data_IF_494843108906
#
_entry.id   IF_494843108906
#
_cell.length_a   1.000
_cell.length_b   1.000
_cell.length_c   1.000
_cell.angle_alpha   90.00
_cell.angle_beta   90.00
_cell.angle_gamma   90.00
#
_symmetry.space_group_name_H-M   'P 1'
#
loop_
_entity.id
_entity.type
_entity.pdbx_description
1 polymer ?
#
# COMPACT_ATOMS: atom_id res chain seq x y z
N UNK A 1 26.94 23.05 26.75
CA UNK A 1 26.25 21.30 25.44
C UNK A 1 27.41 21.56 24.70
N UNK A 2 27.93 20.57 24.14
CA UNK A 2 28.80 20.03 23.18
C UNK A 2 29.31 20.88 21.79
N UNK A 3 29.92 21.24 21.64
CA UNK A 3 29.96 21.87 20.39
C UNK A 3 29.94 20.82 19.11
N UNK A 4 29.15 21.19 18.51
CA UNK A 4 28.55 20.07 17.27
C UNK A 4 29.61 21.05 16.12
N UNK A 5 30.59 20.48 15.62
CA UNK A 5 31.34 21.09 14.68
C UNK A 5 31.61 19.84 13.54
N UNK A 6 30.75 20.62 12.47
CA UNK A 6 31.11 20.30 10.72
C UNK A 6 32.32 19.22 11.09
N UNK A 7 32.32 18.29 10.05
CA UNK A 7 33.00 16.93 9.99
C UNK A 7 34.33 17.72 9.20
N UNK A 8 34.06 18.71 7.93
CA UNK A 8 35.11 19.31 7.72
C UNK A 8 36.06 19.96 8.89
N UNK A 9 35.69 21.03 9.59
CA UNK A 9 36.07 21.22 10.46
C UNK A 9 36.85 20.57 12.12
N UNK A 10 36.88 19.30 11.73
CA UNK A 10 37.43 18.75 12.74
C UNK A 10 38.90 18.46 12.24
N UNK A 11 39.54 18.26 13.29
CA UNK A 11 41.32 18.24 13.12
C UNK A 11 41.05 16.36 12.20
N UNK A 12 42.30 16.47 11.80
CA UNK A 12 42.50 14.92 10.72
C UNK A 12 42.87 13.99 11.90
N UNK A 13 43.46 14.18 12.91
CA UNK A 13 43.49 13.28 14.36
C UNK A 13 41.78 13.12 14.89
N UNK A 14 41.39 13.89 14.92
CA UNK A 14 39.96 13.35 15.35
C UNK A 14 39.48 12.98 14.54
N UNK A 15 39.33 12.74 12.86
CA UNK A 15 38.81 12.14 12.05
C UNK A 15 39.14 10.84 11.81
N UNK A 16 40.47 10.23 12.33
CA UNK A 16 41.56 8.87 11.96
C UNK A 16 41.06 8.09 13.38
N UNK A 17 40.24 9.03 14.56
CA UNK A 17 40.07 8.28 15.71
C UNK A 17 38.95 7.74 15.72
N UNK A 18 37.75 8.31 14.55
CA UNK A 18 36.24 7.84 14.30
C UNK A 18 36.48 6.18 14.00
N UNK A 19 35.01 5.62 13.91
CA UNK A 19 35.29 4.47 13.90
C UNK A 19 34.57 4.18 11.99
N UNK A 20 35.30 3.47 11.52
CA UNK A 20 34.81 3.43 9.70
C UNK A 20 33.55 2.35 10.19
N UNK A 21 33.45 1.61 10.79
CA UNK A 21 32.29 0.55 10.90
C UNK A 21 31.52 0.07 12.14
N UNK A 22 30.07 0.38 12.02
CA UNK A 22 29.35 -0.31 12.96
C UNK A 22 29.54 -1.19 13.48
N UNK A 23 30.36 -1.28 14.69
CA UNK A 23 30.62 -2.47 15.72
C UNK A 23 29.38 -2.60 16.70
N UNK A 24 29.03 -3.99 17.34
CA UNK A 24 28.05 -4.41 18.11
C UNK A 24 28.35 -3.63 19.45
N UNK A 25 29.37 -2.85 19.62
CA UNK A 25 29.23 -2.11 20.85
C UNK A 25 29.00 -0.69 20.49
N UNK A 26 29.21 -0.61 18.87
CA UNK A 26 28.41 1.01 18.64
C UNK A 26 26.79 1.00 18.83
N UNK A 27 26.29 -0.38 18.40
CA UNK A 27 25.11 -0.50 18.22
C UNK A 27 24.00 -0.55 19.73
N UNK A 28 25.06 -1.19 20.94
CA UNK A 28 24.51 -0.92 22.37
C UNK A 28 24.55 0.24 22.50
N UNK A 29 25.73 1.37 22.10
CA UNK A 29 25.89 2.87 22.75
C UNK A 29 24.98 3.58 21.86
N UNK A 30 24.18 3.18 20.59
CA UNK A 30 22.77 3.82 20.32
C UNK A 30 21.74 3.80 20.76
N UNK A 31 21.58 2.21 21.41
CA UNK A 31 20.70 1.99 21.78
C UNK A 31 20.39 2.60 23.52
N UNK A 32 21.37 2.38 23.80
CA UNK A 32 21.62 3.57 25.37
C UNK A 32 21.07 4.72 25.02
N UNK A 33 22.01 5.83 24.48
CA UNK A 33 21.56 7.01 23.76
C UNK A 33 20.23 6.99 23.21
N UNK A 34 19.83 6.76 22.77
CA UNK A 34 18.14 6.31 22.00
C UNK A 34 17.51 6.35 23.83
N UNK A 35 17.97 5.35 24.72
CA UNK A 35 17.01 5.64 25.85
C UNK A 35 17.03 6.30 26.99
N UNK A 36 18.27 7.27 26.21
CA UNK A 36 18.23 8.77 27.19
C UNK A 36 19.65 8.77 28.44
N UNK A 37 20.44 7.36 28.26
CA UNK A 37 21.39 7.40 28.97
C UNK A 37 22.72 9.08 28.79
N UNK A 38 23.22 9.32 29.68
CA UNK A 38 24.18 10.09 29.37
C UNK A 38 25.36 9.44 29.41
N UNK A 39 26.36 10.20 28.22
CA UNK A 39 28.07 9.87 27.61
C UNK A 39 28.46 9.26 28.80
N UNK A 40 28.35 9.62 30.33
CA UNK A 40 28.96 9.03 31.43
C UNK A 40 28.45 8.06 32.09
N UNK A 41 27.11 7.66 31.99
CA UNK A 41 26.55 6.59 32.50
C UNK A 41 27.16 5.33 31.16
N UNK A 42 26.72 5.73 30.08
CA UNK A 42 27.37 4.76 28.83
C UNK A 42 28.71 4.47 29.17
N UNK A 43 29.37 5.07 29.45
CA UNK A 43 31.11 5.05 29.94
C UNK A 43 31.29 4.32 30.77
N UNK A 44 30.21 4.32 32.47
CA UNK A 44 30.33 3.65 33.01
C UNK A 44 29.80 2.11 32.85
N UNK A 45 29.00 1.77 32.37
CA UNK A 45 28.29 0.57 31.95
C UNK A 45 29.27 -0.21 30.93
N UNK A 46 29.52 0.57 29.45
CA UNK A 46 30.56 -0.04 28.65
C UNK A 46 31.69 -0.59 28.63
N UNK A 47 32.75 0.31 30.08
CA UNK A 47 33.78 0.08 30.45
C UNK A 47 34.75 0.61 29.38
N UNK A 48 34.11 1.60 29.13
CA UNK A 48 34.64 2.67 27.65
C UNK A 48 35.22 3.97 28.41
N UNK A 49 36.15 4.86 28.06
CA UNK A 49 36.53 6.63 28.61
C UNK A 49 35.60 7.15 27.86
N UNK A 50 35.18 8.19 28.88
CA UNK A 50 34.42 9.29 28.32
C UNK A 50 34.64 10.15 26.97
N UNK A 51 35.86 10.41 26.73
CA UNK A 51 36.50 10.42 25.50
C UNK A 51 36.39 10.00 24.74
N UNK A 52 36.46 8.27 24.36
CA UNK A 52 35.93 7.59 23.30
C UNK A 52 34.83 7.39 22.87
N UNK A 53 33.61 7.53 23.76
CA UNK A 53 31.84 7.67 23.92
C UNK A 53 31.91 8.79 23.00
N UNK A 54 32.29 9.97 23.41
CA UNK A 54 32.63 11.22 22.63
C UNK A 54 32.70 11.21 21.50
N UNK A 55 34.22 10.38 20.68
CA UNK A 55 33.96 10.87 19.59
C UNK A 55 33.25 9.68 18.63
N UNK A 56 32.71 8.63 19.58
CA UNK A 56 32.25 7.71 18.60
C UNK A 56 30.79 8.14 18.33
N UNK A 57 30.11 9.12 19.25
CA UNK A 57 28.63 9.95 19.52
C UNK A 57 28.60 10.73 18.19
N UNK A 58 29.98 11.50 17.98
CA UNK A 58 30.13 12.74 17.06
C UNK A 58 30.68 12.26 15.68
N UNK A 59 30.60 10.80 15.38
CA UNK A 59 31.22 9.94 14.09
C UNK A 59 30.04 10.20 13.01
N UNK A 60 29.54 10.43 11.96
CA UNK A 60 28.85 10.61 10.80
C UNK A 60 27.83 9.24 10.83
N UNK A 61 29.07 7.99 10.78
CA UNK A 61 28.11 6.48 10.54
C UNK A 61 27.27 6.40 11.69
N UNK A 62 27.46 7.10 13.08
CA UNK A 62 26.92 6.79 14.57
C UNK A 62 25.58 7.41 13.85
N UNK A 63 25.70 8.52 13.56
CA UNK A 63 24.62 10.14 13.39
C UNK A 63 23.20 9.38 12.64
N UNK A 64 24.02 8.86 11.62
CA UNK A 64 23.77 7.70 10.70
C UNK A 64 22.01 6.75 10.80
N UNK A 65 22.73 5.98 11.58
CA UNK A 65 22.38 4.65 12.20
C UNK A 65 21.61 4.78 13.30
N UNK A 66 21.93 5.52 14.09
CA UNK A 66 21.19 6.04 15.34
C UNK A 66 19.48 7.00 14.58
N UNK A 67 19.66 7.69 13.77
CA UNK A 67 18.34 8.21 13.02
C UNK A 67 17.39 6.81 12.37
N UNK A 68 18.09 5.96 11.72
CA UNK A 68 17.74 4.91 11.21
C UNK A 68 16.99 4.23 12.27
N UNK A 69 17.69 3.62 13.07
CA UNK A 69 17.25 3.05 14.36
C UNK A 69 15.98 3.81 15.27
N UNK A 70 16.10 4.97 15.36
CA UNK A 70 15.00 6.20 15.75
C UNK A 70 13.75 5.75 15.17
N UNK A 71 13.84 5.88 13.49
CA UNK A 71 12.48 5.76 12.82
C UNK A 71 12.03 4.14 12.75
N UNK A 72 13.25 3.22 12.91
CA UNK A 72 12.48 1.83 13.16
C UNK A 72 11.51 1.64 14.73
N UNK A 73 12.40 2.30 15.52
CA UNK A 73 11.28 2.08 16.84
C UNK A 73 10.28 3.01 16.84
N UNK A 74 10.24 4.40 16.02
CA UNK A 74 8.81 5.18 15.76
C UNK A 74 7.69 4.17 15.31
N UNK A 75 8.15 3.47 14.19
CA UNK A 75 7.41 3.14 13.09
C UNK A 75 6.73 1.84 13.84
N UNK A 76 7.63 0.70 14.65
CA UNK A 76 6.94 0.24 15.54
C UNK A 76 5.94 0.25 16.87
N UNK A 77 6.24 1.57 17.26
CA UNK A 77 5.49 2.06 18.37
C UNK A 77 3.95 2.81 17.87
N UNK A 78 4.35 3.33 16.53
CA UNK A 78 3.05 3.60 15.81
C UNK A 78 2.22 2.67 15.54
N UNK A 79 2.91 1.38 14.89
CA UNK A 79 2.14 0.21 14.38
C UNK A 79 1.36 -0.16 15.39
N UNK A 80 2.28 -0.52 16.77
CA UNK A 80 1.81 -1.25 17.73
C UNK A 80 0.53 -0.31 18.46
N UNK A 81 0.93 0.59 19.11
CA UNK A 81 -0.42 1.89 19.36
C UNK A 81 -1.48 1.65 17.91
N UNK A 82 -1.55 1.74 16.52
CA UNK A 82 -2.61 1.65 16.08
C UNK A 82 -3.09 0.56 15.97
N UNK A 83 -2.54 -0.86 16.06
CA UNK A 83 -3.10 -1.95 16.82
C UNK A 83 -4.00 -2.15 18.35
N UNK A 84 -3.44 -1.42 19.06
CA UNK A 84 -3.63 -1.56 20.32
C UNK A 84 -5.30 -0.86 20.43
N UNK A 85 -5.27 0.60 19.69
CA UNK A 85 -6.64 1.43 19.33
C UNK A 85 -7.19 0.38 19.06
N UNK A 86 -6.92 0.14 17.79
CA UNK A 86 -8.12 -0.60 16.90
C UNK A 86 -8.42 -1.74 17.74
N UNK A 87 -8.04 -2.56 18.62
CA UNK A 87 -8.17 -4.11 19.71
C UNK A 87 -8.66 -3.33 20.61
N UNK A 88 -8.52 -2.43 21.15
CA UNK A 88 -9.75 -1.93 22.04
C UNK A 88 -10.94 -0.94 22.05
N UNK A 89 -11.21 -0.70 20.20
CA UNK A 89 -12.29 -0.16 20.04
C UNK A 89 -12.89 -1.34 20.40
N UNK A 90 -14.11 -0.48 21.33
CA UNK A 90 -15.64 -1.67 21.56
C UNK A 90 -16.45 -1.78 20.23
N UNK A 91 -16.49 -0.66 19.91
CA UNK A 91 -17.29 -0.60 18.21
C UNK A 91 -16.47 -1.74 17.48
N UNK A 92 -15.28 -1.85 17.13
CA UNK A 92 -14.92 -2.60 15.91
C UNK A 92 -14.91 -3.75 16.42
N UNK A 93 -14.63 -4.09 18.02
CA UNK A 93 -15.12 -5.62 18.65
C UNK A 93 -16.61 -6.19 17.99
N UNK A 94 -17.94 -5.17 18.41
CA UNK A 94 -19.10 -5.78 18.08
C UNK A 94 -19.25 -5.21 16.65
N UNK A 95 -18.41 -4.99 15.68
CA UNK A 95 -18.58 -5.05 14.49
C UNK A 95 -18.23 -6.48 13.71
N UNK A 96 -16.62 -6.70 14.51
CA UNK A 96 -16.61 -8.22 13.96
C UNK A 96 -17.26 -9.45 14.52
N UNK A 97 -17.93 -9.21 16.02
CA UNK A 97 -19.26 -10.05 16.28
C UNK A 97 -20.34 -10.39 15.73
N UNK A 98 -20.55 -9.25 15.36
CA UNK A 98 -22.31 -8.74 13.81
C UNK A 98 -21.39 -9.67 12.57
N UNK A 99 -20.12 -9.59 12.10
CA UNK A 99 -19.77 -10.44 10.88
C UNK A 99 -20.24 -11.24 10.92
N UNK A 100 -19.67 -12.04 12.05
CA UNK A 100 -19.84 -13.38 12.64
C UNK A 100 -21.22 -14.19 12.49
N UNK A 101 -22.06 -13.47 13.10
CA UNK A 101 -23.57 -13.93 13.34
C UNK A 101 -23.86 -13.99 11.71
N UNK A 102 -23.98 -12.31 10.72
CA UNK A 102 -24.20 -12.11 9.44
C UNK A 102 -23.75 -13.42 8.78
N UNK A 103 -22.69 -14.14 8.77
CA UNK A 103 -22.39 -15.77 8.18
C UNK A 103 -22.93 -16.51 8.28
N UNK A 104 -23.32 -16.86 9.30
CA UNK A 104 -23.88 -17.72 10.44
C UNK A 104 -25.41 -17.71 9.48
N UNK A 105 -26.34 -16.47 9.92
CA UNK A 105 -27.16 -16.44 9.12
C UNK A 105 -27.29 -16.65 7.84
N UNK A 106 -26.25 -16.24 6.98
CA UNK A 106 -26.50 -16.90 5.39
C UNK A 106 -26.33 -17.60 5.33
N UNK A 107 -25.56 -18.86 6.28
CA UNK A 107 -25.89 -20.56 6.19
C UNK A 107 -27.14 -20.53 6.57
N UNK A 108 -27.64 -20.39 7.60
CA UNK A 108 -28.79 -20.84 7.42
C UNK A 108 -29.87 -20.46 6.39
N UNK A 109 -29.94 -19.31 5.91
CA UNK A 109 -30.82 -18.78 5.28
C UNK A 109 -30.52 -19.87 3.38
N UNK A 110 -29.17 -19.90 3.16
CA UNK A 110 -28.85 -20.48 2.05
C UNK A 110 -29.69 -22.57 2.66
N UNK A 111 -30.02 -22.86 3.25
CA UNK A 111 -30.03 -24.13 3.98
C UNK A 111 -31.57 -24.41 4.28
N UNK A 112 -32.51 -23.31 4.57
CA UNK A 112 -33.77 -23.02 4.90
C UNK A 112 -34.57 -22.54 4.34
N UNK A 113 -33.92 -21.23 3.44
CA UNK A 113 -35.09 -20.32 2.93
C UNK A 113 -36.38 -20.61 2.09
N UNK A 114 -37.22 -20.41 2.26
CA UNK A 114 -38.80 -20.84 1.44
C UNK A 114 -38.49 -20.65 0.05
N UNK A 115 -37.80 -19.12 -0.25
CA UNK A 115 -37.80 -18.64 -1.42
C UNK A 115 -36.13 -18.80 -1.93
N UNK A 116 -36.35 -19.76 -3.42
CA UNK A 116 -35.46 -20.01 -4.34
C UNK A 116 -34.42 -18.80 -4.83
N UNK A 117 -35.41 -17.70 -4.66
CA UNK A 117 -34.51 -16.30 -5.20
C UNK A 117 -33.22 -16.07 -4.02
N UNK A 118 -33.92 -15.88 -2.90
CA UNK A 118 -33.02 -15.77 -1.63
C UNK A 118 -32.10 -16.69 -1.13
N UNK A 119 -32.72 -17.95 -1.60
CA UNK A 119 -31.56 -19.03 -1.66
C UNK A 119 -30.20 -18.57 -2.51
N UNK A 120 -30.64 -18.49 -3.72
CA UNK A 120 -29.53 -18.10 -5.24
C UNK A 120 -28.77 -16.76 -4.69
N UNK A 121 -29.12 -15.86 -4.01
CA UNK A 121 -28.39 -14.61 -3.92
C UNK A 121 -27.55 -14.83 -2.97
N UNK A 122 -28.10 -15.71 -2.03
CA UNK A 122 -27.13 -15.87 -0.69
C UNK A 122 -25.81 -16.59 -1.55
N UNK A 123 -26.35 -18.04 -1.82
CA UNK A 123 -24.82 -18.97 -2.64
C UNK A 123 -24.47 -18.31 -3.50
N UNK A 124 -24.17 -16.92 -4.00
CA UNK A 124 -23.73 -15.95 -4.95
C UNK A 124 -23.14 -15.17 -4.21
N UNK A 125 -23.61 -14.54 -3.11
CA UNK A 125 -22.74 -13.73 -1.99
C UNK A 125 -21.76 -14.59 -1.44
N UNK A 126 -22.44 -15.47 -1.20
CA UNK A 126 -20.89 -16.54 0.10
C UNK A 126 -19.81 -17.43 -1.35
N UNK A 127 -20.36 -17.59 -2.77
CA UNK A 127 -19.17 -17.54 -3.48
C UNK A 127 -18.32 -16.81 -3.90
N UNK A 128 -18.54 -15.23 -4.02
CA UNK A 128 -18.41 -14.19 -4.44
C UNK A 128 -17.21 -13.91 -3.30
N UNK A 129 -17.44 -13.79 -2.21
CA UNK A 129 -16.49 -13.56 -0.38
C UNK A 129 -15.53 -14.92 -0.64
N UNK A 130 -15.97 -15.98 -1.13
CA UNK A 130 -14.89 -17.42 -1.18
C UNK A 130 -13.92 -16.77 -2.29
N UNK A 131 -13.97 -16.44 -3.28
CA UNK A 131 -13.15 -15.69 -4.13
C UNK A 131 -13.82 -17.04 -5.44
N UNK A 132 -14.54 -17.29 -5.56
CA UNK A 132 -15.01 -18.25 -6.88
C UNK A 132 -15.80 -16.98 -7.58
N UNK A 133 -15.04 -16.20 -8.53
CA UNK A 133 -15.54 -15.70 -9.76
C UNK A 133 -16.16 -16.66 -10.70
N UNK A 134 -16.91 -16.15 -11.42
CA UNK A 134 -17.39 -16.48 -12.83
C UNK A 134 -16.16 -16.21 -13.57
N UNK A 135 -15.30 -17.23 -14.47
CA UNK A 135 -14.75 -16.78 -15.90
C UNK A 135 -15.86 -16.44 -16.52
N UNK A 136 -15.38 -15.06 -16.75
CA UNK A 136 -15.95 -13.87 -17.85
C UNK A 136 -14.62 -14.15 -18.95
N UNK A 137 -14.96 -15.01 -19.74
CA UNK A 137 -13.48 -14.55 -20.83
C UNK A 137 -14.12 -13.65 -22.18
N UNK A 138 -13.75 -12.14 -21.28
CA UNK A 138 -13.99 -11.33 -22.38
C UNK A 138 -12.87 -11.55 -23.18
N UNK A 139 -13.86 -11.97 -24.56
CA UNK A 139 -13.51 -12.01 -25.88
C UNK A 139 -13.21 -10.75 -26.46
N UNK A 140 -11.87 -10.25 -26.28
CA UNK A 140 -11.91 -8.92 -26.76
C UNK A 140 -11.68 -9.06 -28.32
N UNK A 141 -12.43 -9.27 -29.30
CA UNK A 141 -12.14 -8.57 -30.66
C UNK A 141 -12.20 -7.07 -31.15
N UNK A 142 -10.19 -7.10 -31.27
CA UNK A 142 -10.38 -6.14 -31.76
C UNK A 142 -10.02 -6.00 -33.60
N UNK A 143 -10.60 -5.26 -33.91
CA UNK A 143 -10.70 -5.18 -35.44
C UNK A 143 -10.11 -3.97 -35.69
N UNK A 144 -9.04 -4.33 -36.09
CA UNK A 144 -8.33 -3.41 -36.68
C UNK A 144 -9.24 -2.90 -38.15
N UNK A 145 -9.82 -1.50 -38.23
CA UNK A 145 -10.19 -0.84 -39.59
C UNK A 145 -9.48 0.20 -40.16
N UNK A 146 -9.43 -0.23 -41.58
CA UNK A 146 -8.82 0.11 -42.58
C UNK A 146 -9.10 1.28 -42.85
N UNK A 147 -9.06 2.34 -43.76
CA UNK A 147 -9.11 3.97 -44.10
C UNK A 147 -10.86 3.79 -44.68
N UNK A 148 -10.46 2.57 -46.17
CA UNK A 148 -11.86 2.13 -46.42
C UNK A 148 -12.68 2.07 -46.00
N UNK A 149 -12.98 1.46 -44.65
CA UNK A 149 -13.58 1.14 -43.82
C UNK A 149 -14.23 2.67 -42.92
N UNK A 150 -13.36 2.71 -42.26
CA UNK A 150 -13.31 4.17 -41.50
C UNK A 150 -14.66 5.10 -42.56
N UNK A 151 -14.20 5.18 -43.75
CA UNK A 151 -14.95 6.50 -44.51
C UNK A 151 -16.66 5.74 -45.19
N UNK A 152 -16.65 3.89 -44.72
CA UNK A 152 -17.79 3.75 -44.97
C UNK A 152 -18.72 3.86 -43.79
N UNK A 153 -17.95 3.66 -42.28
CA UNK A 153 -18.42 4.18 -40.73
C UNK A 153 -19.74 4.89 -40.55
N UNK A 154 -17.97 6.39 -41.78
CA UNK A 154 -18.80 7.94 -41.33
C UNK A 154 -19.75 8.00 -42.03
N UNK A 155 -19.86 7.49 -43.41
CA UNK A 155 -20.57 7.76 -44.16
C UNK A 155 -22.43 7.15 -43.52
N UNK A 156 -22.28 5.97 -42.85
CA UNK A 156 -23.22 4.81 -42.30
C UNK A 156 -23.94 6.06 -40.99
N UNK A 157 -23.30 6.52 -39.86
CA UNK A 157 -23.29 7.33 -39.02
C UNK A 157 -23.79 8.44 -39.12
N UNK A 158 -23.37 8.92 -40.39
CA UNK A 158 -24.02 10.72 -40.56
C UNK A 158 -25.10 10.64 -41.19
N UNK A 159 -25.62 9.14 -41.80
CA UNK A 159 -27.14 8.45 -42.23
C UNK A 159 -28.27 8.36 -41.46
N UNK A 160 -26.96 7.30 -40.18
CA UNK A 160 -28.38 7.27 -39.08
C UNK A 160 -28.77 8.54 -38.18
N UNK A 161 -28.20 9.41 -38.50
CA UNK A 161 -28.49 11.06 -37.59
C UNK A 161 -29.34 11.97 -38.56
N UNK A 162 -29.22 11.47 -39.55
CA UNK A 162 -30.66 12.13 -41.00
C UNK A 162 -31.89 11.31 -40.92
N UNK A 163 -31.87 10.42 -39.73
CA UNK A 163 -33.19 9.42 -40.22
C UNK A 163 -33.86 9.20 -38.76
N UNK A 164 -33.92 10.08 -38.12
CA UNK A 164 -35.55 9.74 -36.96
C UNK A 164 -36.87 10.10 -37.61
N UNK A 165 -36.77 8.93 -38.45
CA UNK A 165 -38.13 8.36 -38.85
C UNK A 165 -38.66 6.98 -38.90
N UNK A 166 -39.06 6.68 -37.53
CA UNK A 166 -39.69 5.47 -37.35
C UNK A 166 -39.45 3.96 -37.96
N UNK A 167 -38.23 3.15 -37.27
CA UNK A 167 -39.08 1.51 -37.03
C UNK A 167 -38.50 1.23 -35.60
N UNK A 168 -39.55 0.39 -35.21
CA UNK A 168 -39.46 -0.56 -33.91
C UNK A 168 -38.73 -1.94 -34.32
N UNK A 169 -37.31 -1.60 -33.95
CA UNK A 169 -36.42 -2.33 -33.54
C UNK A 169 -35.72 -2.50 -31.92
N UNK A 170 -36.23 -3.25 -30.81
CA UNK A 170 -35.56 -4.00 -30.15
C UNK A 170 -34.06 -4.01 -30.27
N UNK A 171 -33.00 -3.36 -29.35
CA UNK A 171 -31.71 -4.01 -29.55
C UNK A 171 -31.68 -4.97 -28.46
N UNK A 172 -30.90 -5.85 -28.81
CA UNK A 172 -30.65 -7.01 -28.25
C UNK A 172 -29.66 -6.46 -26.77
N UNK A 173 -29.69 -6.62 -25.65
CA UNK A 173 -29.29 -5.84 -23.67
C UNK A 173 -28.41 -6.97 -23.73
N UNK A 174 -27.24 -7.17 -24.74
CA UNK A 174 -25.66 -6.74 -24.66
C UNK A 174 -25.04 -5.69 -24.92
N UNK A 175 -24.59 -5.24 -23.65
CA UNK A 175 -23.37 -3.86 -23.53
C UNK A 175 -22.50 -3.95 -24.06
N UNK A 176 -22.39 -3.66 -25.33
CA UNK A 176 -20.63 -4.06 -26.54
C UNK A 176 -20.24 -2.97 -26.17
N UNK A 177 -19.56 -2.77 -24.91
CA UNK A 177 -18.20 -1.60 -24.91
C UNK A 177 -17.30 -1.69 -26.24
N UNK A 178 -17.91 -0.64 -27.84
CA UNK A 178 -16.78 -0.48 -28.19
C UNK A 178 -15.56 0.23 -28.09
N UNK A 179 -14.63 0.37 -27.53
CA UNK A 179 -13.43 1.67 -27.67
C UNK A 179 -12.91 1.48 -28.75
N UNK A 180 -13.49 2.35 -29.64
CA UNK A 180 -12.42 3.03 -31.05
C UNK A 180 -11.42 3.90 -30.43
N UNK A 181 -9.98 3.45 -30.79
CA UNK A 181 -8.77 4.21 -30.52
C UNK A 181 -7.97 4.30 -31.85
N UNK A 182 -8.05 5.79 -32.18
CA UNK A 182 -7.65 6.30 -33.74
C UNK A 182 -6.61 6.96 -33.63
N UNK A 183 -5.47 5.93 -33.62
CA UNK A 183 -3.83 7.24 -33.67
C UNK A 183 -3.74 7.93 -35.06
N UNK A 184 -3.92 8.72 -34.90
CA UNK A 184 -3.21 9.73 -36.39
C UNK A 184 -1.80 9.89 -35.77
N UNK A 185 -0.86 8.87 -36.72
CA UNK A 185 0.80 9.82 -36.72
C UNK A 185 0.49 10.38 -38.00
N UNK A 186 1.06 11.57 -37.56
CA UNK A 186 1.66 12.74 -38.25
C UNK A 186 2.98 12.41 -39.06
N UNK A 187 3.15 11.92 -40.32
CA UNK A 187 4.46 11.85 -41.15
C UNK A 187 4.57 13.68 -41.13
N UNK A 188 6.14 13.04 -40.78
CA UNK A 188 6.83 14.75 -41.41
C UNK A 188 6.54 15.18 -43.06
#
# INVERSE_FOLDING_TARGET
>A
MPLVKPQELKSLKTIELQPDKLSSRMQLIILMDIAGYTGNAISAELGMTPSRISIIRNAPIYTEAKRIKEAELSSKVIEKRSNSIAAGDPIEARLKLLAVDAVEKYAVLLKGANSEFVQKSTADSILDRAGYKARSDKTIISVEITEKMATRFEKVLSRAVMTEQEDDVRPSQNERETTISIKKTVSA
#
